data_IF_874140907514
#
_entry.id   IF_874140907514
#
_cell.length_a   1.000
_cell.length_b   1.000
_cell.length_c   1.000
_cell.angle_alpha   90.00
_cell.angle_beta   90.00
_cell.angle_gamma   90.00
#
_symmetry.space_group_name_H-M   'P 1'
#
loop_
_entity.id
_entity.type
_entity.pdbx_description
1 polymer ?
#
# COMPACT_ATOMS: atom_id res chain seq x y z
N UNK A 1 16.61 -5.81 19.30
CA UNK A 1 17.06 -7.11 19.26
C UNK A 1 18.62 -6.77 17.77
N UNK A 2 19.28 -7.48 17.99
CA UNK A 2 20.63 -7.46 16.96
C UNK A 2 20.17 -7.59 15.51
N UNK A 3 20.47 -6.46 14.55
CA UNK A 3 19.87 -6.98 13.00
C UNK A 3 20.14 -8.49 12.91
N UNK A 4 21.11 -8.91 12.94
CA UNK A 4 21.33 -10.56 12.95
C UNK A 4 20.12 -11.63 13.22
N UNK A 5 19.31 -10.79 14.47
CA UNK A 5 18.51 -11.90 14.64
C UNK A 5 17.07 -11.40 14.58
N UNK A 6 16.77 -10.26 13.69
CA UNK A 6 15.00 -9.89 13.59
C UNK A 6 14.72 -11.45 12.27
N UNK A 7 13.34 -10.99 12.94
CA UNK A 7 12.54 -11.92 12.29
C UNK A 7 11.38 -11.24 11.38
N UNK A 8 10.71 -11.28 10.46
CA UNK A 8 9.47 -10.64 9.91
C UNK A 8 8.69 -9.87 10.64
N UNK A 9 8.12 -10.67 11.53
CA UNK A 9 7.35 -10.47 12.62
C UNK A 9 8.06 -8.86 13.69
N UNK A 10 8.98 -9.14 13.39
CA UNK A 10 9.62 -7.61 14.36
C UNK A 10 9.33 -6.37 13.55
N UNK A 11 9.72 -6.60 12.16
CA UNK A 11 9.26 -5.56 11.41
C UNK A 11 7.67 -4.60 11.12
N UNK A 12 6.91 -6.07 11.99
CA UNK A 12 5.33 -5.69 11.39
C UNK A 12 4.74 -4.04 11.41
N UNK A 13 5.48 -3.73 12.88
CA UNK A 13 4.93 -2.56 13.69
C UNK A 13 5.47 -0.76 12.65
N UNK A 14 6.69 -1.11 11.54
CA UNK A 14 7.11 -0.07 10.80
C UNK A 14 6.81 -0.03 9.38
N UNK A 15 6.57 -1.77 8.80
CA UNK A 15 6.66 -1.99 7.55
C UNK A 15 5.13 -1.44 6.98
N UNK A 16 4.11 -1.48 7.32
CA UNK A 16 2.88 -1.55 6.99
C UNK A 16 2.34 -0.14 7.14
N UNK A 17 2.74 0.97 6.33
CA UNK A 17 2.80 2.53 6.09
C UNK A 17 1.32 2.58 5.33
N UNK A 18 0.21 2.02 6.07
CA UNK A 18 -1.20 2.14 5.57
C UNK A 18 -2.12 2.30 6.94
N UNK A 19 -3.57 2.46 6.82
CA UNK A 19 -4.53 2.22 7.59
C UNK A 19 -4.81 0.94 7.93
N UNK A 20 -5.28 0.19 9.09
CA UNK A 20 -5.03 -1.08 9.27
C UNK A 20 -3.91 -1.93 9.71
N UNK A 21 -2.86 -1.15 8.94
CA UNK A 21 -1.59 -2.05 9.05
C UNK A 21 -2.07 -3.20 8.61
N UNK A 22 -0.55 -4.41 9.31
CA UNK A 22 -0.71 -6.25 8.82
C UNK A 22 -2.15 -6.48 8.71
N UNK A 23 -2.91 -5.60 8.95
CA UNK A 23 -4.21 -6.43 8.57
C UNK A 23 -5.00 -6.49 7.33
N UNK A 24 -4.86 -4.93 6.39
CA UNK A 24 -5.12 -4.34 5.19
C UNK A 24 -4.02 -5.23 4.58
N UNK A 25 -3.04 -5.26 4.78
CA UNK A 25 -2.01 -6.11 3.70
C UNK A 25 -2.30 -7.42 3.73
N UNK A 26 -3.32 -8.53 5.31
CA UNK A 26 -3.95 -9.61 4.71
C UNK A 26 -5.01 -9.87 3.86
N UNK A 27 -5.82 -8.97 4.42
CA UNK A 27 -7.09 -8.68 3.12
C UNK A 27 -6.80 -8.43 2.04
N UNK A 28 -6.40 -7.58 1.70
CA UNK A 28 -5.74 -7.14 0.24
C UNK A 28 -5.04 -9.10 -0.58
N UNK A 29 -4.27 -8.99 0.46
CA UNK A 29 -3.73 -10.53 0.03
C UNK A 29 -4.42 -11.55 -0.17
N UNK A 30 -5.55 -11.66 0.52
CA UNK A 30 -6.67 -12.42 0.29
C UNK A 30 -7.33 -12.52 -0.52
N UNK A 31 -7.62 -11.32 -0.87
CA UNK A 31 -8.30 -11.18 -2.56
C UNK A 31 -7.90 -11.34 -4.02
N UNK A 32 -6.32 -11.15 -3.87
CA UNK A 32 -5.62 -11.91 -5.34
C UNK A 32 -5.66 -13.22 -4.89
N UNK A 33 -5.62 -13.67 -3.30
CA UNK A 33 -5.23 -15.89 -3.49
C UNK A 33 -3.83 -15.96 -4.05
N UNK A 34 -3.08 -15.32 -3.59
CA UNK A 34 -1.86 -15.94 -4.35
C UNK A 34 -1.02 -17.16 -4.16
N UNK A 35 -0.50 -18.09 -5.32
CA UNK A 35 -0.06 -19.35 -5.30
C UNK A 35 1.25 -19.32 -5.62
N UNK A 36 2.18 -20.28 -4.66
CA UNK A 36 3.61 -20.29 -4.63
C UNK A 36 4.69 -20.08 -5.94
N UNK A 37 3.71 -20.20 -6.75
CA UNK A 37 4.65 -20.74 -8.51
C UNK A 37 4.38 -18.95 -8.61
N UNK A 38 3.43 -18.09 -8.35
CA UNK A 38 2.77 -16.56 -8.91
C UNK A 38 4.23 -15.80 -8.52
N UNK A 39 4.55 -14.83 -9.35
CA UNK A 39 5.38 -13.43 -9.55
C UNK A 39 4.52 -12.62 -9.80
N UNK A 40 4.12 -12.00 -8.21
CA UNK A 40 3.43 -11.06 -7.51
C UNK A 40 4.19 -9.15 -7.74
N UNK A 41 3.65 -8.30 -8.21
CA UNK A 41 4.39 -6.83 -8.10
C UNK A 41 3.53 -6.16 -7.25
N UNK A 42 4.66 -5.47 -6.42
CA UNK A 42 4.09 -4.61 -5.66
C UNK A 42 4.19 -3.07 -5.87
N UNK A 43 3.43 -2.19 -6.79
CA UNK A 43 4.10 -1.10 -7.25
C UNK A 43 3.51 0.00 -5.66
N UNK A 44 4.79 0.69 -5.59
CA UNK A 44 5.01 1.95 -4.65
C UNK A 44 5.31 0.89 -2.91
N UNK A 45 5.90 -0.14 -3.57
CA UNK A 45 6.38 -1.21 -2.25
C UNK A 45 6.95 -0.18 -0.86
N UNK A 46 7.46 1.09 -1.16
CA UNK A 46 8.03 1.75 0.07
C UNK A 46 9.27 0.80 0.64
N UNK A 47 9.46 0.27 1.90
CA UNK A 47 10.47 -0.61 2.60
C UNK A 47 9.99 -1.89 3.03
N UNK A 48 9.04 -2.10 1.78
CA UNK A 48 8.97 -3.65 1.30
C UNK A 48 7.85 -4.59 2.01
N UNK A 49 7.20 -4.03 3.63
CA UNK A 49 6.48 -4.56 3.99
C UNK A 49 5.82 -5.32 3.56
N UNK A 50 4.50 -5.18 2.81
CA UNK A 50 3.77 -6.41 1.95
C UNK A 50 4.08 -7.60 1.54
N UNK A 51 5.28 -6.72 0.55
CA UNK A 51 6.01 -8.02 0.06
C UNK A 51 6.67 -8.83 0.86
N UNK A 52 7.44 -8.41 2.26
CA UNK A 52 7.63 -9.95 2.82
C UNK A 52 6.51 -10.38 3.34
N UNK A 53 5.56 -9.71 3.75
CA UNK A 53 3.93 -10.64 4.12
C UNK A 53 3.50 -11.44 3.43
N UNK A 54 3.30 -11.25 1.69
CA UNK A 54 2.94 -12.16 0.56
C UNK A 54 3.87 -13.23 0.08
N UNK A 55 5.34 -12.81 0.49
CA UNK A 55 6.35 -13.97 0.61
C UNK A 55 7.03 -15.07 1.41
N UNK A 56 6.27 -14.74 2.68
CA UNK A 56 6.60 -15.45 4.01
C UNK A 56 5.47 -16.42 4.28
N UNK A 57 4.08 -16.01 3.67
CA UNK A 57 3.03 -16.18 4.08
C UNK A 57 2.62 -17.38 2.91
N UNK A 58 2.77 -17.06 1.60
CA UNK A 58 2.39 -17.51 0.12
C UNK A 58 3.33 -18.62 -0.36
N UNK A 59 4.83 -18.05 0.03
CA UNK A 59 5.49 -18.69 -0.65
C UNK A 59 6.24 -17.94 -1.73
N UNK A 60 5.10 -17.04 -2.84
CA UNK A 60 5.18 -16.26 -4.13
C UNK A 60 6.79 -15.82 -4.13
N UNK A 61 6.76 -15.51 -5.15
CA UNK A 61 8.01 -14.57 -5.75
C UNK A 61 7.49 -13.21 -5.41
N UNK A 62 7.91 -11.81 -5.27
CA UNK A 62 7.63 -10.87 -5.10
C UNK A 62 8.58 -9.77 -6.13
N UNK A 63 8.25 -9.19 -6.43
CA UNK A 63 8.86 -7.90 -7.45
C UNK A 63 8.14 -6.54 -6.98
N UNK A 64 9.38 -5.87 -6.16
CA UNK A 64 8.32 -4.41 -5.75
C UNK A 64 9.28 -3.38 -6.38
N UNK A 65 8.61 -2.42 -6.58
CA UNK A 65 8.93 -1.06 -6.77
C UNK A 65 8.61 -0.08 -6.24
N UNK A 66 9.78 1.32 -6.24
CA UNK A 66 9.12 2.61 -5.49
C UNK A 66 10.05 3.62 -6.22
N UNK A 67 9.90 4.79 -6.19
CA UNK A 67 10.19 5.80 -6.79
C UNK A 67 11.55 6.24 -6.07
N UNK A 68 11.17 6.01 -4.52
CA UNK A 68 12.38 6.74 -3.68
C UNK A 68 13.71 5.84 -3.56
N UNK A 69 14.90 6.02 -4.04
CA UNK A 69 15.74 5.15 -4.11
C UNK A 69 16.13 4.88 -2.30
N UNK A 70 15.54 5.44 -1.74
CA UNK A 70 16.19 5.95 0.17
C UNK A 70 15.47 4.34 0.58
N UNK A 71 14.02 4.19 0.15
CA UNK A 71 13.15 3.04 0.67
C UNK A 71 13.20 1.62 -0.40
N UNK A 72 13.63 1.63 -1.52
CA UNK A 72 14.51 0.74 -2.29
C UNK A 72 15.52 -0.01 -1.51
N UNK A 73 16.47 1.01 -0.93
CA UNK A 73 17.75 0.25 -0.32
C UNK A 73 17.69 -0.29 0.97
N UNK A 74 16.71 0.23 1.75
CA UNK A 74 16.02 -0.24 3.28
C UNK A 74 15.43 -1.39 2.77
N UNK A 75 14.34 -1.51 1.88
CA UNK A 75 13.64 -2.70 1.49
C UNK A 75 14.35 -3.65 1.33
N UNK A 76 15.68 -3.65 0.20
CA UNK A 76 17.06 -4.64 0.12
C UNK A 76 17.61 -4.94 1.29
N UNK A 77 17.83 -4.59 2.16
CA UNK A 77 18.36 -4.46 3.39
C UNK A 77 17.64 -5.21 4.86
N UNK A 78 16.49 -4.59 4.80
CA UNK A 78 15.51 -5.54 5.25
C UNK A 78 14.99 -6.92 4.82
N UNK A 79 15.40 -6.97 3.51
CA UNK A 79 14.90 -8.19 2.88
C UNK A 79 16.05 -9.68 3.26
N UNK A 80 16.86 -8.84 3.28
CA UNK A 80 18.60 -9.55 3.30
C UNK A 80 18.35 -10.21 4.81
N UNK A 81 17.86 -9.11 5.98
CA UNK A 81 18.12 -9.54 7.69
C UNK A 81 17.04 -10.63 8.24
N UNK A 82 16.28 -10.47 6.92
CA UNK A 82 15.10 -11.48 7.41
C UNK A 82 15.01 -12.88 6.71
N UNK A 83 15.93 -13.01 5.45
CA UNK A 83 16.39 -14.16 4.85
C UNK A 83 15.20 -14.47 3.87
N UNK A 84 14.74 -13.26 3.08
CA UNK A 84 13.78 -12.59 2.04
C UNK A 84 14.53 -12.85 0.66
N UNK A 85 15.47 -12.24 0.54
CA UNK A 85 16.25 -11.73 -0.64
C UNK A 85 16.54 -12.50 -1.57
N UNK A 86 16.26 -13.83 -1.55
CA UNK A 86 15.74 -14.80 -2.80
C UNK A 86 14.56 -14.49 -3.05
N UNK A 87 13.70 -14.33 -2.71
CA UNK A 87 12.18 -14.31 -3.18
C UNK A 87 11.71 -13.01 -3.40
N UNK A 88 12.16 -12.14 -3.14
CA UNK A 88 11.78 -10.44 -3.03
C UNK A 88 13.00 -9.57 -3.76
N UNK A 89 12.90 -9.34 -5.07
CA UNK A 89 13.39 -8.13 -5.43
C UNK A 89 13.01 -6.74 -5.78
N UNK A 90 13.58 -5.83 -5.53
CA UNK A 90 13.22 -4.21 -5.74
C UNK A 90 14.07 -3.64 -6.19
N UNK A 91 13.39 -2.66 -7.01
CA UNK A 91 13.74 -1.79 -7.93
C UNK A 91 13.42 -0.76 -7.65
N UNK A 92 14.31 0.45 -7.87
CA UNK A 92 14.02 2.11 -8.34
C UNK A 92 12.91 1.86 -9.63
N UNK A 93 11.87 2.54 -9.70
CA UNK A 93 11.17 2.47 -11.00
C UNK A 93 10.62 3.37 -10.58
N UNK A 94 9.37 4.13 -11.69
CA UNK A 94 8.19 5.07 -11.72
C UNK A 94 6.87 4.21 -12.09
N UNK A 95 5.93 4.39 -10.99
CA UNK A 95 4.71 2.91 -11.47
C UNK A 95 3.85 3.65 -12.96
N UNK A 96 4.07 4.79 -13.36
CA UNK A 96 4.04 5.45 -14.38
C UNK A 96 4.95 5.17 -15.71
N UNK A 97 5.77 4.29 -15.24
CA UNK A 97 6.88 4.04 -16.61
C UNK A 97 7.67 2.59 -16.45
N UNK A 98 6.62 1.60 -16.20
CA UNK A 98 7.35 0.37 -15.79
C UNK A 98 8.93 -0.21 -16.30
N UNK A 99 9.70 -0.91 -15.99
CA UNK A 99 10.60 -1.21 -16.47
C UNK A 99 10.46 -3.14 -16.73
N UNK A 100 9.36 -3.37 -17.18
CA UNK A 100 8.59 -5.01 -17.30
C UNK A 100 8.21 -4.93 -18.68
N UNK A 101 8.51 -5.75 -19.31
CA UNK A 101 7.55 -6.85 -20.22
C UNK A 101 5.88 -6.86 -19.93
N UNK A 102 5.49 -6.85 -21.51
CA UNK A 102 3.96 -7.39 -21.06
C UNK A 102 3.81 -8.78 -20.67
N UNK A 103 2.76 -8.06 -19.41
CA UNK A 103 1.94 -9.72 -19.12
C UNK A 103 3.44 -10.68 -18.52
N UNK A 104 4.28 -9.95 -17.48
CA UNK A 104 5.22 -10.31 -17.18
C UNK A 104 4.28 -11.42 -15.41
N UNK A 105 3.26 -10.45 -15.01
CA UNK A 105 3.30 -10.25 -13.20
C UNK A 105 1.62 -11.60 -13.60
N UNK A 106 1.33 -12.43 -12.81
CA UNK A 106 0.45 -13.53 -12.37
C UNK A 106 0.00 -12.39 -11.30
N UNK A 107 -0.05 -11.52 -11.05
CA UNK A 107 -1.07 -10.72 -9.80
C UNK A 107 -0.09 -9.20 -9.41
N UNK A 108 -0.84 -8.38 -9.36
CA UNK A 108 -0.36 -6.94 -8.88
C UNK A 108 -0.95 -6.04 -7.63
N UNK A 109 -0.26 -5.69 -7.08
CA UNK A 109 -1.47 -5.03 -6.22
C UNK A 109 -0.47 -3.45 -5.66
N UNK A 110 -1.26 -2.22 -5.02
CA UNK A 110 -1.01 -1.05 -4.71
C UNK A 110 -1.60 -0.47 -4.12
N UNK A 111 -0.98 0.06 -2.76
CA UNK A 111 -1.26 0.33 -1.35
C UNK A 111 -1.12 1.77 -0.87
N UNK A 112 -2.07 2.71 -0.80
CA UNK A 112 -1.52 3.97 -0.74
C UNK A 112 -0.94 4.97 -1.44
N UNK A 113 -0.73 4.55 -2.80
CA UNK A 113 0.45 5.17 -3.52
C UNK A 113 -0.37 6.57 -4.79
N UNK A 114 -1.92 5.54 -5.01
CA UNK A 114 -1.51 6.99 -6.02
C UNK A 114 -2.25 8.16 -5.97
N UNK A 115 -2.56 8.04 -4.70
CA UNK A 115 -2.61 9.60 -4.09
C UNK A 115 -0.96 10.46 -4.32
N UNK A 116 -0.40 10.11 -4.94
CA UNK A 116 0.85 10.58 -4.73
C UNK A 116 1.30 10.83 -6.59
N UNK A 117 0.39 10.47 -7.23
CA UNK A 117 0.50 10.17 -9.12
C UNK A 117 -0.54 11.06 -9.68
N UNK A 118 -0.20 11.73 -10.44
CA UNK A 118 -1.01 13.00 -10.91
C UNK A 118 -1.78 12.19 -12.42
N UNK A 119 -0.97 11.58 -13.27
CA UNK A 119 -1.24 10.51 -14.02
C UNK A 119 -1.80 9.19 -13.68
N UNK A 120 -2.95 9.23 -13.58
CA UNK A 120 -3.46 7.89 -12.98
C UNK A 120 -3.98 6.95 -14.28
N UNK A 121 -4.01 7.54 -15.94
CA UNK A 121 -4.04 7.04 -17.19
C UNK A 121 -3.25 5.88 -16.63
N UNK A 122 -1.79 6.81 -17.15
CA UNK A 122 -0.45 5.82 -17.30
C UNK A 122 -0.09 5.10 -15.95
N UNK A 123 -0.26 5.19 -14.81
CA UNK A 123 -0.49 4.51 -13.74
C UNK A 123 -1.48 3.38 -13.93
N UNK A 124 -2.57 3.29 -13.97
CA UNK A 124 -3.59 2.39 -14.00
C UNK A 124 -3.25 1.92 -15.80
N UNK A 125 -2.73 2.15 -16.86
CA UNK A 125 -2.01 1.87 -17.90
C UNK A 125 -0.86 0.59 -17.99
N UNK A 126 0.20 0.96 -17.26
CA UNK A 126 1.19 0.34 -16.48
C UNK A 126 0.93 -0.85 -15.76
N UNK A 127 0.29 -0.68 -15.13
CA UNK A 127 -0.38 -2.15 -14.02
C UNK A 127 -1.03 -2.83 -14.95
N UNK A 128 -2.42 -2.51 -15.72
CA UNK A 128 -2.69 -3.16 -16.72
C UNK A 128 -2.07 -4.17 -17.83
N UNK A 129 -1.06 -3.25 -18.28
CA UNK A 129 -0.13 -3.68 -19.60
C UNK A 129 1.45 -5.03 -18.71
N UNK A 130 1.76 -4.79 -17.59
CA UNK A 130 2.67 -5.53 -16.97
C UNK A 130 1.89 -7.07 -16.72
N UNK A 131 0.74 -7.00 -16.09
CA UNK A 131 -0.18 -8.52 -15.90
C UNK A 131 -0.46 -9.25 -16.79
N UNK A 132 -0.73 -10.35 -16.67
CA UNK A 132 -1.19 -11.46 -17.76
C UNK A 132 -2.47 -11.12 -17.82
N UNK A 133 -3.27 -11.69 -18.86
CA UNK A 133 -4.82 -11.87 -19.24
C UNK A 133 -5.13 -12.81 -18.13
N UNK A 134 -6.24 -12.55 -17.72
CA UNK A 134 -7.18 -13.04 -16.18
C UNK A 134 -6.45 -12.78 -14.61
N UNK A 135 -5.54 -12.26 -15.01
CA UNK A 135 -4.78 -11.94 -13.52
C UNK A 135 -5.30 -10.50 -12.95
N UNK A 136 -5.46 -10.79 -11.77
CA UNK A 136 -5.99 -9.71 -10.43
C UNK A 136 -4.78 -8.63 -10.47
N UNK A 137 -5.47 -7.92 -10.38
CA UNK A 137 -5.21 -6.15 -9.52
C UNK A 137 -5.69 -5.43 -8.64
N UNK A 138 -5.13 -5.98 -6.87
CA UNK A 138 -5.83 -5.51 -5.81
C UNK A 138 -5.53 -4.22 -5.75
N UNK A 139 -6.29 -2.86 -5.75
CA UNK A 139 -6.02 -1.37 -4.85
C UNK A 139 -6.29 -1.13 -3.73
N UNK A 140 -5.58 -1.36 -2.98
CA UNK A 140 -6.26 -0.56 -1.41
C UNK A 140 -5.70 1.35 -1.44
N UNK A 141 -6.29 1.88 -0.88
CA UNK A 141 -6.63 3.21 -1.34
C UNK A 141 -6.85 4.27 -0.23
N UNK A 142 -6.65 5.43 -0.36
CA UNK A 142 -7.32 6.69 0.30
C UNK A 142 -8.36 6.86 -0.89
N UNK A 143 -9.61 7.38 -1.19
CA UNK A 143 -10.40 8.36 -1.85
C UNK A 143 -11.36 9.35 -1.18
N UNK A 144 -10.86 10.13 -2.01
CA UNK A 144 -11.90 11.47 -1.67
C UNK A 144 -13.74 11.08 -1.01
N UNK A 145 -13.61 11.86 -0.03
CA UNK A 145 -14.89 11.70 0.45
C UNK A 145 -15.68 13.10 0.33
N UNK A 146 -17.10 13.19 0.85
CA UNK A 146 -18.10 14.17 1.12
C UNK A 146 -17.84 15.07 2.75
N UNK A 147 -17.46 14.77 3.14
CA UNK A 147 -17.16 15.42 4.76
C UNK A 147 -16.06 16.61 4.37
N UNK A 148 -15.89 17.30 3.07
CA UNK A 148 -15.24 18.68 2.94
C UNK A 148 -13.85 18.49 2.58
N UNK A 149 -13.46 19.24 2.61
CA UNK A 149 -12.11 19.53 2.44
C UNK A 149 -10.88 18.89 2.82
N UNK A 150 -9.94 17.79 2.46
CA UNK A 150 -8.40 17.44 3.26
C UNK A 150 -7.33 18.34 3.90
N UNK A 151 -7.42 17.89 5.01
CA UNK A 151 -6.67 18.64 6.33
C UNK A 151 -5.10 18.06 6.65
N UNK A 152 -4.59 18.82 6.14
CA UNK A 152 -2.86 19.03 5.89
C UNK A 152 -2.50 19.88 6.81
N UNK A 153 -1.18 19.24 6.79
CA UNK A 153 -0.19 18.12 6.53
C UNK A 153 -0.70 16.37 7.22
N UNK A 154 -1.04 15.83 6.00
CA UNK A 154 -1.35 14.05 6.10
C UNK A 154 0.05 13.43 5.81
N UNK A 155 -0.14 12.27 6.07
CA UNK A 155 1.00 11.29 5.56
C UNK A 155 1.54 11.60 4.64
N UNK A 156 0.54 11.49 3.73
CA UNK A 156 1.33 11.50 2.09
C UNK A 156 1.20 12.68 1.28
N UNK A 157 1.36 14.20 1.99
CA UNK A 157 1.86 15.32 1.51
C UNK A 157 1.30 16.21 2.73
N UNK A 158 2.43 17.53 2.68
CA UNK A 158 2.58 18.36 3.65
C UNK A 158 1.47 19.39 3.55
N UNK A 159 0.94 19.76 2.57
CA UNK A 159 0.12 21.09 1.57
C UNK A 159 -0.77 20.84 1.26
N UNK A 160 -0.50 19.13 0.71
CA UNK A 160 -1.77 19.63 -0.46
C UNK A 160 -1.56 19.35 -1.56
N UNK A 161 -0.20 20.04 -2.19
CA UNK A 161 0.30 20.25 -3.39
C UNK A 161 0.30 19.12 -4.45
N UNK A 162 0.63 17.91 -3.75
CA UNK A 162 1.29 16.72 -4.47
C UNK A 162 0.06 16.01 -3.81
N UNK A 163 -1.24 15.94 -3.68
CA UNK A 163 -2.32 15.10 -3.24
C UNK A 163 -3.31 15.25 -4.26
N UNK A 164 -3.49 13.94 -5.06
CA UNK A 164 -4.05 13.74 -6.69
C UNK A 164 -5.09 12.85 -6.26
N UNK A 165 -5.74 12.82 -4.70
CA UNK A 165 -6.91 12.08 -4.64
C UNK A 165 -8.14 11.99 -5.49
N UNK A 166 -8.31 11.03 -6.19
CA UNK A 166 -9.32 10.86 -6.49
C UNK A 166 -10.48 10.68 -5.80
N UNK A 167 -12.43 10.57 -5.95
CA UNK A 167 -13.27 9.67 -5.44
C UNK A 167 -13.62 8.40 -5.56
N UNK A 168 -14.02 7.98 -4.97
CA UNK A 168 -14.24 6.15 -5.69
C UNK A 168 -14.91 5.73 -6.37
N UNK A 169 -15.80 7.06 -7.38
CA UNK A 169 -16.34 6.51 -8.51
C UNK A 169 -15.11 6.93 -9.57
N UNK A 170 -14.72 8.12 -9.67
CA UNK A 170 -13.73 8.40 -10.29
C UNK A 170 -12.23 7.70 -10.38
N UNK A 171 -11.91 6.84 -9.12
CA UNK A 171 -10.79 5.60 -9.42
C UNK A 171 -11.30 4.14 -10.09
N UNK A 172 -12.11 4.12 -9.79
CA UNK A 172 -13.44 3.23 -10.66
C UNK A 172 -13.82 3.87 -12.20
N UNK A 173 -13.33 4.62 -12.45
CA UNK A 173 -13.76 4.92 -14.13
C UNK A 173 -12.29 4.78 -14.40
N UNK A 174 -11.06 5.63 -13.80
CA UNK A 174 -10.14 5.42 -14.53
C UNK A 174 -9.41 3.94 -14.46
N UNK A 175 -10.46 3.13 -13.63
CA UNK A 175 -9.19 1.43 -13.94
C UNK A 175 -10.16 0.81 -14.92
N UNK A 176 -11.46 1.65 -15.11
CA UNK A 176 -12.17 0.93 -16.17
C UNK A 176 -11.42 1.10 -17.83
N UNK A 177 -11.49 2.46 -17.53
CA UNK A 177 -10.76 3.34 -18.93
C UNK A 177 -8.81 2.84 -19.54
N UNK A 178 -8.65 2.21 -18.12
CA UNK A 178 -7.31 1.57 -18.38
C UNK A 178 -7.36 -0.04 -19.20
N UNK A 179 -8.71 -0.55 -19.15
CA UNK A 179 -8.97 -2.09 -19.32
C UNK A 179 -9.69 -3.04 -18.38
N UNK A 180 -9.05 -2.61 -17.00
CA UNK A 180 -9.89 -3.35 -15.97
C UNK A 180 -11.18 -3.59 -16.09
N UNK A 181 -11.76 -5.03 -16.02
CA UNK A 181 -13.23 -5.45 -15.32
C UNK A 181 -13.19 -5.03 -13.53
N UNK A 182 -13.73 -4.49 -13.25
CA UNK A 182 -13.76 -4.31 -11.99
C UNK A 182 -14.41 -5.10 -11.24
N UNK A 183 -14.15 -6.39 -10.50
CA UNK A 183 -14.76 -7.40 -9.37
C UNK A 183 -15.05 -7.19 -8.28
N UNK A 184 -14.68 -6.16 -7.77
CA UNK A 184 -15.70 -5.57 -6.17
C UNK A 184 -14.94 -4.87 -6.05
N UNK A 185 -15.50 -3.34 -5.22
CA UNK A 185 -15.25 -2.39 -4.52
C UNK A 185 -16.24 -2.19 -3.51
N UNK A 186 -14.85 -1.94 -2.31
CA UNK A 186 -15.22 -2.16 -0.67
C UNK A 186 -14.73 -0.69 -0.36
N UNK A 187 -15.77 -0.26 0.66
CA UNK A 187 -15.58 0.65 1.56
C UNK A 187 -15.13 0.72 3.32
N UNK A 188 -13.78 0.61 3.41
CA UNK A 188 -12.85 0.01 4.99
C UNK A 188 -13.28 1.09 5.59
N UNK A 189 -13.81 2.32 5.58
CA UNK A 189 -14.45 3.21 7.00
C UNK A 189 -14.45 2.81 8.33
N UNK A 190 -15.25 1.54 8.05
CA UNK A 190 -15.72 0.96 9.35
C UNK A 190 -14.98 0.26 10.03
N UNK A 191 -13.85 -0.33 9.49
CA UNK A 191 -12.99 -1.55 9.93
C UNK A 191 -11.65 -0.70 10.62
N UNK A 192 -11.20 0.48 9.62
CA UNK A 192 -10.62 1.82 9.81
C UNK A 192 -10.66 2.42 11.13
N UNK A 193 -12.46 2.91 11.62
CA UNK A 193 -12.73 3.58 12.96
C UNK A 193 -12.29 2.18 14.16
N UNK A 194 -12.61 1.21 13.70
CA UNK A 194 -12.51 -0.15 14.80
C UNK A 194 -10.75 -0.16 15.03
N UNK A 195 -10.40 -0.08 13.95
CA UNK A 195 -8.75 -0.15 14.55
C UNK A 195 -8.38 0.81 15.20
N UNK A 196 -8.33 2.51 14.82
CA UNK A 196 -8.18 3.29 15.23
C UNK A 196 -8.66 3.77 16.90
N UNK A 197 -9.53 3.02 17.46
CA UNK A 197 -10.27 2.68 18.57
C UNK A 197 -9.53 1.90 19.43
N UNK A 198 -9.50 0.55 18.60
CA UNK A 198 -8.32 -0.38 19.90
C UNK A 198 -6.92 0.13 19.28
N UNK A 199 -6.37 0.89 18.63
CA UNK A 199 -5.39 1.27 19.47
C UNK A 199 -5.06 2.46 20.13
N UNK A 200 -5.92 3.22 20.15
CA UNK A 200 -6.17 4.51 21.59
C UNK A 200 -6.42 3.13 22.71
N UNK A 201 -7.00 2.78 22.76
CA UNK A 201 -7.00 1.36 23.89
C UNK A 201 -6.36 0.82 24.17
N UNK A 202 -5.28 0.33 23.34
CA UNK A 202 -4.01 -0.05 23.27
C UNK A 202 -2.91 1.17 23.94
N UNK A 203 -2.51 1.98 23.60
CA UNK A 203 -2.13 3.37 23.80
C UNK A 203 -2.27 3.77 25.08
N UNK A 204 -3.32 3.41 25.63
CA UNK A 204 -3.90 3.92 27.32
C UNK A 204 -3.60 3.08 28.24
N UNK A 205 -3.59 1.26 28.09
CA UNK A 205 -3.60 0.74 28.49
C UNK A 205 -1.49 0.16 28.96
N UNK A 206 -0.76 0.33 27.24
CA UNK A 206 0.30 -0.21 27.90
C UNK A 206 1.73 1.00 27.60
N UNK A 207 0.93 2.26 27.00
CA UNK A 207 1.59 3.48 26.96
C UNK A 207 2.14 3.32 24.86
N UNK A 208 2.53 4.43 24.59
CA UNK A 208 3.29 4.44 23.19
C UNK A 208 3.50 3.60 22.88
N UNK A 209 3.34 2.60 21.42
CA UNK A 209 4.67 2.01 21.24
C UNK A 209 6.11 2.47 20.92
N UNK A 210 7.17 1.42 21.27
CA UNK A 210 8.70 1.90 20.63
C UNK A 210 8.81 2.42 19.62
N UNK A 211 8.19 1.13 18.87
CA UNK A 211 8.52 1.07 16.81
C UNK A 211 6.80 1.21 16.48
N UNK A 212 6.92 2.28 15.05
CA UNK A 212 5.34 2.30 14.60
C UNK A 212 5.90 3.11 13.28
N UNK A 213 4.48 3.40 12.74
CA UNK A 213 4.88 4.32 11.41
C UNK A 213 5.08 5.48 11.28
N UNK A 214 4.99 6.56 12.42
CA UNK A 214 5.77 7.47 12.93
C UNK A 214 7.18 7.93 12.27
N UNK A 215 7.75 6.73 12.20
CA UNK A 215 9.34 6.99 11.96
C UNK A 215 9.14 6.98 10.50
N UNK A 216 8.50 6.47 9.75
CA UNK A 216 8.29 6.45 8.16
C UNK A 216 7.41 8.65 7.56
N UNK A 217 7.05 9.12 8.88
CA UNK A 217 6.42 9.74 8.69
C UNK A 217 7.33 11.46 8.80
N UNK A 218 8.49 10.86 9.12
CA UNK A 218 9.42 11.99 9.53
C UNK A 218 8.97 13.29 10.27
N UNK A 219 9.34 14.52 10.06
CA UNK A 219 8.48 15.70 10.89
C UNK A 219 7.43 15.87 11.31
N UNK A 220 6.70 16.72 12.10
CA UNK A 220 5.47 16.36 12.22
C UNK A 220 4.70 15.44 11.63
N UNK A 221 4.76 14.24 12.69
CA UNK A 221 4.01 12.73 12.61
C UNK A 221 3.41 12.81 13.52
N UNK A 222 3.17 13.18 14.57
CA UNK A 222 2.09 13.34 15.61
C UNK A 222 0.97 13.90 14.94
N UNK A 223 1.04 15.31 13.98
CA UNK A 223 0.00 16.10 13.14
C UNK A 223 -0.47 15.61 12.13
N UNK A 224 0.55 14.93 11.59
CA UNK A 224 0.24 13.58 10.38
C UNK A 224 -0.72 13.09 10.64
N UNK A 225 -0.73 11.99 12.04
CA UNK A 225 -1.33 11.06 12.34
C UNK A 225 -2.70 12.00 12.45
N UNK A 226 -2.70 12.42 13.51
CA UNK A 226 -4.04 13.07 14.32
C UNK A 226 -5.02 13.77 13.23
N UNK A 227 -4.39 14.20 12.01
CA UNK A 227 -4.94 15.19 10.70
C UNK A 227 -5.60 13.79 9.34
N UNK A 228 -4.58 12.87 9.62
CA UNK A 228 -5.51 11.58 8.78
C UNK A 228 -6.75 10.78 9.50
N UNK A 229 -6.19 10.48 10.54
CA UNK A 229 -7.29 10.07 11.52
C UNK A 229 -8.74 10.98 11.85
N UNK A 230 -8.89 12.09 11.81
CA UNK A 230 -9.53 13.15 11.35
C UNK A 230 -10.37 12.83 10.24
N UNK A 231 -9.37 12.93 9.13
CA UNK A 231 -9.81 13.31 7.57
C UNK A 231 -10.51 12.23 7.34
N UNK A 232 -10.44 10.64 8.33
CA UNK A 232 -11.21 9.48 7.86
C UNK A 232 -12.96 9.94 9.18
N UNK A 233 -12.21 9.95 10.29
CA UNK A 233 -13.34 9.93 10.76
C UNK A 233 -14.43 11.09 10.59
N UNK A 234 -14.02 12.41 9.75
CA UNK A 234 -15.08 13.32 9.15
C UNK A 234 -15.13 12.83 8.06
N UNK A 235 -15.00 11.72 7.13
CA UNK A 235 -15.62 11.51 5.49
C UNK A 235 -15.02 12.01 5.07
N UNK A 236 -13.51 12.99 5.26
CA UNK A 236 -12.84 13.51 4.54
C UNK A 236 -12.49 12.96 3.48
N UNK A 237 -11.61 11.78 4.05
CA UNK A 237 -11.40 10.84 3.29
C UNK A 237 -11.84 9.29 3.26
N UNK A 238 -11.88 8.22 2.77
CA UNK A 238 -12.75 7.13 2.62
C UNK A 238 -11.68 5.73 2.12
N UNK A 239 -11.14 5.11 3.38
CA UNK A 239 -10.34 3.83 2.77
C UNK A 239 -11.20 3.11 1.51
N UNK A 240 -10.73 2.50 0.67
CA UNK A 240 -11.39 1.89 -0.12
C UNK A 240 -10.12 0.95 -1.08
N UNK A 241 -10.94 -0.24 -1.03
CA UNK A 241 -10.14 -1.04 -1.80
C UNK A 241 -10.64 -1.71 -2.91
N UNK A 242 -10.30 -2.25 -3.97
CA UNK A 242 -11.28 -2.07 -5.54
C UNK A 242 -10.30 -3.57 -5.45
N UNK A 243 -10.70 -4.90 -5.99
CA UNK A 243 -10.22 -6.01 -6.93
C UNK A 243 -10.66 -5.73 -8.40
N UNK A 244 -9.34 -5.46 -9.19
CA UNK A 244 -9.56 -5.70 -10.61
C UNK A 244 -9.40 -7.08 -10.98
N UNK A 245 -9.59 -7.22 -12.65
CA UNK A 245 -9.11 -8.77 -13.36
C UNK A 245 -8.83 -7.46 -14.65
N UNK A 246 -7.34 -7.91 -15.56
CA UNK A 246 -7.12 -7.91 -16.63
C UNK A 246 -7.79 -8.77 -17.42
N UNK A 247 -8.60 -8.31 -18.50
CA UNK A 247 -9.14 -9.42 -19.42
C UNK A 247 -8.25 -9.90 -20.53
#
# INVERSE_FOLDING_TARGET
KDIGNLTPGDLDPVEHFHGRGLAATADLAASLAPAPEHEILDIGCGIGGPARYFARTFGCRMVGIDLTAEFCDVARRLNTAVGLADKISIEQASATDLPFDDGRFDAAYSQNVSMNIADKAALFGEAYRVLRPGSGFALSELALGDGGEVIYPAPWSSDGVHSHLLSEQQTVEALREAGFEIVSVQDNSDAVRQFFEAQKEAVRRDGPPRLGNFILMGENAKEKARNAARNQMEGRTRPIEILCRRD
#
